data_IF_920304446352
#
_entry.id   IF_920304446352
#
_cell.length_a   1.000
_cell.length_b   1.000
_cell.length_c   1.000
_cell.angle_alpha   90.00
_cell.angle_beta   90.00
_cell.angle_gamma   90.00
#
_symmetry.space_group_name_H-M   'P 1'
#
loop_
_entity.id
_entity.type
_entity.pdbx_description
1 polymer ?
#
# COMPACT_ATOMS: atom_id res chain seq x y z
N UNK A 1 28.39 31.29 -49.29
CA UNK A 1 27.88 32.46 -50.07
C UNK A 1 28.36 33.76 -49.35
N UNK A 2 29.64 33.99 -50.09
CA UNK A 2 30.88 35.17 -49.61
C UNK A 2 30.60 36.48 -50.42
N UNK A 3 30.24 37.50 -49.91
CA UNK A 3 30.23 39.12 -50.79
C UNK A 3 31.09 39.84 -50.49
N UNK A 4 32.01 39.96 -51.16
CA UNK A 4 33.22 40.64 -51.00
C UNK A 4 33.34 42.06 -52.08
N UNK A 5 33.13 43.18 -51.00
CA UNK A 5 33.08 44.52 -51.56
C UNK A 5 34.31 45.04 -52.25
N UNK A 6 34.26 45.44 -53.70
CA UNK A 6 35.01 45.98 -54.93
C UNK A 6 35.75 47.08 -54.40
N UNK A 7 37.11 47.20 -54.15
CA UNK A 7 37.97 48.35 -54.16
C UNK A 7 38.53 48.88 -55.55
N UNK A 8 37.77 50.26 -55.78
CA UNK A 8 37.66 51.16 -57.22
C UNK A 8 39.42 51.74 -57.37
N UNK A 9 40.34 50.56 -58.16
CA UNK A 9 41.33 51.00 -58.58
C UNK A 9 41.19 52.51 -59.79
N UNK A 10 40.18 52.72 -60.62
CA UNK A 10 39.74 53.51 -61.62
C UNK A 10 40.15 55.15 -61.74
N UNK A 11 39.59 55.55 -60.21
CA UNK A 11 39.47 56.65 -59.84
C UNK A 11 41.07 57.82 -59.74
N UNK A 12 42.64 57.13 -59.86
CA UNK A 12 43.49 57.56 -59.02
C UNK A 12 44.44 57.70 -60.57
N UNK A 13 43.66 56.94 -61.78
CA UNK A 13 44.70 57.29 -63.32
C UNK A 13 43.91 59.00 -63.69
N UNK A 14 43.18 59.04 -63.60
CA UNK A 14 42.56 60.60 -64.76
C UNK A 14 43.17 61.46 -64.39
N UNK A 15 44.10 61.66 -63.71
CA UNK A 15 44.88 63.49 -62.81
C UNK A 15 45.90 63.99 -63.18
N UNK A 16 46.63 62.86 -64.09
CA UNK A 16 48.00 63.80 -64.71
C UNK A 16 47.79 62.96 -66.05
N UNK A 17 48.06 64.24 -66.85
CA UNK A 17 48.07 64.25 -68.35
C UNK A 17 47.40 65.43 -68.71
N UNK A 18 48.03 66.93 -68.39
CA UNK A 18 47.31 68.12 -69.71
C UNK A 18 48.30 69.06 -69.51
N UNK A 19 49.55 68.47 -70.23
CA UNK A 19 50.86 69.71 -70.44
C UNK A 19 50.77 70.17 -71.84
N UNK A 20 50.96 71.33 -71.75
CA UNK A 20 52.28 72.43 -72.87
C UNK A 20 51.26 72.74 -73.86
N UNK A 21 51.36 73.89 -74.56
CA UNK A 21 50.91 74.48 -75.99
C UNK A 21 51.81 75.64 -76.31
N UNK A 22 52.40 75.73 -77.27
CA UNK A 22 53.52 76.76 -77.49
C UNK A 22 52.92 78.01 -78.14
N UNK A 23 53.88 79.09 -78.41
CA UNK A 23 53.91 79.96 -79.29
C UNK A 23 54.96 81.43 -79.57
N UNK A 24 56.14 81.30 -79.88
CA UNK A 24 57.33 82.18 -80.52
C UNK A 24 56.72 83.58 -81.66
N UNK A 25 56.75 85.06 -81.05
CA UNK A 25 56.71 85.54 -82.50
C UNK A 25 57.76 86.51 -82.14
N UNK A 26 58.56 87.21 -83.28
CA UNK A 26 59.97 87.97 -83.41
C UNK A 26 59.06 89.46 -83.36
N UNK A 27 59.87 90.42 -82.12
CA UNK A 27 59.59 91.59 -82.71
C UNK A 27 59.47 92.72 -81.48
N UNK A 28 60.89 92.81 -81.03
CA UNK A 28 61.02 93.87 -79.70
C UNK A 28 62.29 93.79 -79.50
N UNK A 29 62.88 93.91 -79.79
CA UNK A 29 64.26 93.23 -79.21
C UNK A 29 65.38 94.24 -78.58
N UNK A 30 64.79 95.78 -78.26
CA UNK A 30 65.03 96.73 -77.12
C UNK A 30 63.98 96.89 -75.98
N UNK A 31 62.76 96.34 -76.10
CA UNK A 31 61.67 96.35 -75.42
C UNK A 31 61.42 95.31 -74.84
N UNK A 32 61.33 93.92 -75.33
CA UNK A 32 61.26 92.60 -75.18
C UNK A 32 62.75 92.16 -73.88
N UNK A 33 64.08 93.23 -73.92
CA UNK A 33 64.90 92.89 -73.30
C UNK A 33 64.58 93.54 -71.31
N UNK A 34 63.38 94.78 -71.26
CA UNK A 34 63.00 95.47 -69.92
C UNK A 34 61.45 94.39 -69.82
N UNK A 35 60.36 93.86 -70.43
CA UNK A 35 59.96 93.08 -70.78
C UNK A 35 59.70 91.93 -70.28
N UNK A 36 60.95 91.16 -70.72
CA UNK A 36 61.56 90.21 -70.29
C UNK A 36 62.37 89.80 -69.07
N UNK A 37 62.88 90.83 -68.37
CA UNK A 37 63.10 90.97 -67.55
C UNK A 37 62.34 91.18 -66.22
N UNK A 38 61.02 91.95 -66.32
CA UNK A 38 59.66 92.49 -65.60
C UNK A 38 59.03 90.96 -65.94
N UNK A 39 58.23 90.70 -67.14
CA UNK A 39 57.86 89.39 -67.50
C UNK A 39 58.55 87.76 -67.54
N UNK A 40 59.48 88.18 -66.98
CA UNK A 40 60.13 86.81 -66.71
C UNK A 40 60.67 86.58 -65.28
N UNK A 41 60.53 87.85 -64.75
CA UNK A 41 60.30 88.18 -63.30
C UNK A 41 58.72 87.91 -62.88
N UNK A 42 57.91 87.88 -63.76
CA UNK A 42 56.08 87.75 -63.64
C UNK A 42 55.56 86.43 -63.61
N UNK A 43 56.62 85.90 -65.04
CA UNK A 43 56.38 84.10 -65.34
C UNK A 43 56.98 83.53 -64.50
N UNK A 44 58.34 83.74 -64.32
CA UNK A 44 59.49 83.23 -63.02
C UNK A 44 58.31 83.02 -61.56
N UNK A 45 57.91 84.25 -61.03
CA UNK A 45 57.10 84.61 -59.91
C UNK A 45 56.03 83.72 -60.52
N UNK A 46 55.45 83.80 -61.49
CA UNK A 46 53.83 82.62 -61.68
C UNK A 46 53.90 81.22 -62.16
N UNK A 47 55.69 81.09 -62.34
CA UNK A 47 56.17 79.76 -62.46
C UNK A 47 56.12 79.24 -61.31
N UNK A 48 56.98 79.99 -60.24
CA UNK A 48 57.06 79.62 -58.86
C UNK A 48 55.79 79.55 -58.08
N UNK A 49 54.87 80.41 -57.98
CA UNK A 49 53.77 80.45 -57.85
C UNK A 49 53.01 78.76 -58.04
N UNK A 50 52.76 78.84 -58.99
CA UNK A 50 52.44 77.56 -60.17
C UNK A 50 53.17 76.21 -59.01
N UNK A 51 54.68 75.93 -59.55
CA UNK A 51 55.26 74.78 -58.40
C UNK A 51 55.38 74.91 -57.01
N UNK A 52 55.15 76.01 -56.37
CA UNK A 52 55.12 76.06 -55.12
C UNK A 52 53.59 75.40 -54.50
N UNK A 53 52.61 75.91 -55.76
CA UNK A 53 50.89 75.37 -55.58
C UNK A 53 51.21 73.54 -55.82
N UNK A 54 52.19 73.06 -56.38
CA UNK A 54 51.73 72.14 -57.03
C UNK A 54 53.01 71.26 -55.55
N UNK A 55 53.78 71.67 -55.29
CA UNK A 55 54.62 70.78 -54.28
C UNK A 55 53.78 71.28 -52.56
N UNK A 56 52.90 72.57 -52.64
CA UNK A 56 51.68 72.20 -51.43
C UNK A 56 51.05 71.31 -51.62
N UNK A 57 50.23 71.25 -53.03
CA UNK A 57 49.35 69.89 -53.58
C UNK A 57 49.88 68.86 -53.06
N UNK A 58 51.50 68.53 -53.55
CA UNK A 58 52.28 67.69 -53.42
C UNK A 58 52.33 66.83 -51.64
N UNK A 59 52.65 68.46 -51.00
CA UNK A 59 52.81 67.72 -49.43
C UNK A 59 51.75 67.87 -48.74
N UNK A 60 50.28 68.02 -49.48
CA UNK A 60 48.86 67.36 -48.89
C UNK A 60 48.78 66.38 -48.99
N UNK A 61 48.78 66.32 -50.51
CA UNK A 61 48.75 63.82 -50.60
C UNK A 61 49.85 63.33 -50.07
N UNK A 62 51.08 63.68 -49.77
CA UNK A 62 51.83 63.10 -48.77
C UNK A 62 51.49 62.81 -47.41
N UNK A 63 50.77 64.06 -46.68
CA UNK A 63 50.40 63.69 -45.54
C UNK A 63 48.79 62.85 -45.37
N UNK A 64 47.95 63.00 -46.47
CA UNK A 64 47.12 62.41 -46.49
C UNK A 64 47.18 60.75 -46.69
N UNK A 65 48.71 60.56 -47.48
CA UNK A 65 49.14 59.25 -47.15
C UNK A 65 49.38 58.52 -46.38
N UNK A 66 50.15 59.43 -45.45
CA UNK A 66 50.64 59.40 -44.10
C UNK A 66 49.76 59.00 -43.16
N UNK A 67 48.63 59.59 -43.53
CA UNK A 67 47.32 59.63 -42.31
C UNK A 67 46.64 58.02 -43.19
N UNK A 68 46.23 57.93 -44.47
CA UNK A 68 45.58 56.95 -44.56
C UNK A 68 46.58 55.59 -43.95
N UNK A 69 48.17 55.39 -43.89
CA UNK A 69 48.84 54.20 -43.85
C UNK A 69 48.78 53.98 -42.01
N UNK A 70 48.82 55.30 -41.19
CA UNK A 70 48.08 55.39 -40.01
C UNK A 70 47.27 54.54 -39.39
N UNK A 71 46.12 54.92 -40.00
CA UNK A 71 44.21 54.25 -40.35
C UNK A 71 44.85 52.67 -40.64
N UNK A 72 45.67 52.38 -41.55
CA UNK A 72 45.56 50.96 -42.08
C UNK A 72 46.03 50.44 -40.98
N UNK A 73 47.42 50.57 -40.66
CA UNK A 73 47.63 50.20 -40.06
C UNK A 73 47.44 50.08 -38.44
N UNK A 74 45.99 50.82 -37.34
CA UNK A 74 45.54 51.05 -36.51
C UNK A 74 44.25 49.67 -36.80
N UNK A 75 43.75 49.98 -38.27
CA UNK A 75 42.72 48.73 -38.76
C UNK A 75 43.25 47.23 -38.66
N UNK A 76 44.69 47.52 -38.90
CA UNK A 76 45.20 45.54 -39.01
C UNK A 76 45.68 45.34 -37.68
N UNK A 77 46.03 46.44 -36.73
CA UNK A 77 46.43 46.25 -35.02
C UNK A 77 44.86 45.64 -34.46
N UNK A 78 43.42 46.43 -35.01
CA UNK A 78 42.07 46.02 -34.57
C UNK A 78 41.67 45.03 -34.67
N UNK A 79 42.55 44.47 -36.19
CA UNK A 79 42.11 43.02 -36.56
C UNK A 79 42.81 41.78 -35.85
N UNK A 80 43.84 41.90 -35.84
CA UNK A 80 44.92 41.17 -34.84
C UNK A 80 44.09 40.96 -33.74
N UNK A 81 43.56 41.96 -32.60
CA UNK A 81 43.17 41.37 -31.62
C UNK A 81 41.76 41.52 -31.34
N UNK A 82 40.86 41.32 -32.29
CA UNK A 82 39.66 41.29 -32.10
C UNK A 82 39.37 39.63 -32.88
N UNK A 83 40.21 38.73 -33.59
CA UNK A 83 40.62 37.72 -33.95
C UNK A 83 40.87 36.31 -32.76
N UNK A 84 41.64 37.09 -31.62
CA UNK A 84 41.91 36.25 -30.52
C UNK A 84 40.62 36.04 -29.50
N UNK A 85 39.89 36.77 -29.84
CA UNK A 85 39.03 37.75 -28.92
C UNK A 85 37.72 36.75 -29.35
N UNK A 86 37.32 36.71 -30.76
CA UNK A 86 36.29 35.77 -31.59
C UNK A 86 36.28 34.01 -31.50
N UNK A 87 37.63 33.82 -31.64
CA UNK A 87 37.87 32.26 -31.24
C UNK A 87 38.01 32.06 -29.84
N UNK A 88 37.83 32.94 -28.64
CA UNK A 88 37.89 32.81 -27.66
C UNK A 88 36.08 32.65 -27.55
N UNK A 89 35.42 33.58 -27.95
CA UNK A 89 33.94 33.32 -27.91
C UNK A 89 33.43 32.61 -28.26
N UNK A 90 34.11 31.76 -29.49
CA UNK A 90 33.57 30.54 -30.14
C UNK A 90 34.07 29.26 -29.64
N UNK A 91 35.12 29.73 -29.19
CA UNK A 91 35.71 27.96 -27.75
C UNK A 91 34.61 28.59 -26.59
N UNK A 92 34.32 29.52 -25.75
CA UNK A 92 33.14 29.52 -25.11
C UNK A 92 31.71 28.78 -25.72
N UNK A 93 31.22 29.30 -26.79
CA UNK A 93 30.03 29.18 -26.99
C UNK A 93 30.05 27.36 -26.57
N UNK A 94 31.20 26.58 -27.79
CA UNK A 94 31.18 25.29 -28.04
C UNK A 94 31.02 24.40 -26.04
N UNK A 95 31.63 25.13 -25.63
CA UNK A 95 31.46 24.38 -24.38
C UNK A 95 30.50 24.84 -23.54
N UNK A 96 29.50 25.50 -23.68
CA UNK A 96 28.34 26.17 -23.10
C UNK A 96 27.64 24.85 -24.25
N UNK A 97 27.33 25.35 -24.95
CA UNK A 97 26.19 24.12 -25.78
C UNK A 97 27.13 22.32 -25.72
N UNK A 98 28.18 22.41 -25.07
CA UNK A 98 28.56 20.87 -24.60
C UNK A 98 27.88 20.32 -23.49
N UNK A 99 27.77 21.92 -22.31
CA UNK A 99 27.51 21.65 -20.66
C UNK A 99 26.02 21.65 -20.91
N UNK A 100 25.33 22.22 -22.05
CA UNK A 100 23.87 22.69 -22.01
C UNK A 100 23.35 21.15 -22.58
N UNK A 101 23.65 20.62 -23.19
CA UNK A 101 23.57 19.25 -24.30
C UNK A 101 23.67 18.14 -22.61
N UNK A 102 24.69 18.16 -22.01
CA UNK A 102 25.40 17.56 -20.71
C UNK A 102 23.89 17.45 -19.80
N UNK A 103 23.68 18.84 -19.28
CA UNK A 103 22.92 19.29 -18.63
C UNK A 103 21.05 18.63 -19.04
N UNK A 104 20.77 18.87 -20.02
CA UNK A 104 19.66 17.99 -20.55
C UNK A 104 19.69 16.76 -20.52
N UNK A 105 20.60 15.84 -20.67
CA UNK A 105 21.25 14.61 -20.56
C UNK A 105 20.58 14.36 -19.23
N UNK A 106 20.86 14.69 -18.05
CA UNK A 106 21.33 14.64 -17.06
C UNK A 106 19.60 14.98 -16.20
N UNK A 107 19.13 15.75 -16.44
CA UNK A 107 17.12 16.44 -16.48
C UNK A 107 16.50 15.33 -17.03
N UNK A 108 16.62 14.78 -18.11
CA UNK A 108 15.91 13.14 -18.63
C UNK A 108 16.27 12.09 -17.98
N UNK A 109 17.38 11.88 -17.26
CA UNK A 109 17.63 10.87 -16.36
C UNK A 109 17.10 11.13 -15.47
N UNK A 110 17.25 12.05 -14.50
CA UNK A 110 16.41 11.93 -13.39
C UNK A 110 14.88 12.34 -13.73
N UNK A 111 14.52 12.76 -14.49
CA UNK A 111 13.12 12.74 -14.94
C UNK A 111 12.32 11.20 -14.98
N UNK A 112 13.24 10.38 -15.62
CA UNK A 112 13.12 8.96 -15.66
C UNK A 112 13.14 7.79 -14.12
N UNK A 113 14.50 8.44 -13.41
CA UNK A 113 14.25 7.96 -12.04
C UNK A 113 13.46 8.32 -10.78
N UNK A 114 12.81 9.44 -11.15
CA UNK A 114 11.70 10.03 -10.46
C UNK A 114 10.25 9.68 -10.82
N UNK A 115 10.21 9.08 -12.23
CA UNK A 115 8.94 8.06 -12.59
C UNK A 115 9.11 7.45 -12.08
N UNK A 116 9.87 6.53 -12.01
CA UNK A 116 10.18 4.96 -11.71
C UNK A 116 10.24 4.34 -9.87
N UNK A 117 10.58 5.75 -9.24
CA UNK A 117 10.44 6.02 -7.49
C UNK A 117 9.10 6.01 -7.49
N UNK A 118 8.65 7.39 -8.39
CA UNK A 118 7.16 7.22 -7.98
C UNK A 118 6.45 6.06 -8.42
N UNK A 119 6.43 5.10 -9.10
CA UNK A 119 5.64 3.24 -9.45
C UNK A 119 6.50 3.12 -8.42
N UNK A 120 7.40 3.04 -8.01
CA UNK A 120 7.66 1.96 -6.63
C UNK A 120 7.24 1.92 -5.43
N UNK A 121 6.88 3.63 -4.93
CA UNK A 121 6.16 4.23 -3.93
C UNK A 121 4.88 3.68 -4.00
N UNK A 122 4.24 3.70 -5.18
CA UNK A 122 2.78 3.51 -5.58
C UNK A 122 2.61 2.42 -5.27
N UNK A 123 3.38 1.12 -5.85
CA UNK A 123 3.22 -0.21 -5.30
C UNK A 123 3.34 -0.15 -4.04
N UNK A 124 4.58 0.00 -3.30
CA UNK A 124 4.74 -0.20 -2.13
C UNK A 124 3.35 0.59 -1.34
N UNK A 125 2.35 1.42 -1.69
CA UNK A 125 1.43 1.50 -0.97
C UNK A 125 0.10 0.92 -1.37
N UNK A 126 -0.09 0.61 -2.10
CA UNK A 126 -0.78 -0.64 -2.50
C UNK A 126 -1.04 -1.90 -1.51
N UNK A 127 0.45 -2.22 -1.24
CA UNK A 127 0.56 -3.30 -1.09
C UNK A 127 0.63 -3.35 1.03
N UNK A 128 0.86 -1.82 1.36
CA UNK A 128 0.45 -1.72 2.73
C UNK A 128 -0.81 -1.45 3.16
N UNK A 129 -1.85 -1.17 1.95
CA UNK A 129 -2.81 -1.01 2.33
C UNK A 129 -3.94 -2.67 1.94
N UNK A 130 -3.22 -3.25 1.46
CA UNK A 130 -3.49 -4.73 1.18
C UNK A 130 -2.95 -5.47 2.70
N UNK A 131 -2.10 -4.78 3.07
CA UNK A 131 -1.52 -5.55 4.74
C UNK A 131 -2.39 -5.27 5.80
N UNK A 132 -3.00 -3.73 5.87
CA UNK A 132 -3.62 -2.94 6.48
C UNK A 132 -5.41 -3.38 6.92
N UNK A 133 -5.84 -3.82 5.50
CA UNK A 133 -7.03 -4.99 5.35
C UNK A 133 -7.02 -5.77 5.66
N UNK A 134 -5.97 -6.76 6.11
CA UNK A 134 -5.78 -8.06 6.65
C UNK A 134 -5.96 -8.20 8.31
N UNK A 135 -5.03 -6.77 8.95
CA UNK A 135 -4.96 -6.31 10.21
C UNK A 135 -6.17 -6.01 10.55
N UNK A 136 -7.12 -5.57 10.20
CA UNK A 136 -8.30 -4.92 9.48
C UNK A 136 -9.14 -6.05 10.03
N UNK A 137 -9.37 -7.04 9.73
CA UNK A 137 -9.98 -8.03 9.77
C UNK A 137 -10.32 -8.71 11.00
N UNK A 138 -9.24 -7.88 12.32
CA UNK A 138 -9.34 -8.17 13.83
C UNK A 138 -9.83 -9.60 14.25
N UNK A 139 -9.31 -10.55 13.39
CA UNK A 139 -9.48 -12.37 14.00
C UNK A 139 -9.10 -12.42 15.43
N UNK A 140 -8.01 -11.52 16.19
CA UNK A 140 -7.97 -11.48 17.44
C UNK A 140 -8.83 -11.12 18.17
N UNK A 141 -9.85 -9.83 18.12
CA UNK A 141 -10.53 -9.51 18.63
C UNK A 141 -12.09 -10.63 18.61
N UNK A 142 -12.33 -11.12 17.92
CA UNK A 142 -13.36 -12.07 17.20
C UNK A 142 -13.32 -13.35 17.80
N UNK A 143 -11.99 -14.07 17.97
CA UNK A 143 -11.54 -15.05 19.08
C UNK A 143 -11.72 -14.70 20.07
N UNK A 144 -11.16 -13.40 20.85
CA UNK A 144 -11.24 -13.36 21.97
C UNK A 144 -12.82 -13.28 22.55
N UNK A 145 -13.18 -11.90 22.34
CA UNK A 145 -14.90 -12.17 22.74
C UNK A 145 -15.41 -13.67 22.03
N UNK A 146 -15.52 -14.02 21.41
CA UNK A 146 -16.02 -15.51 21.27
C UNK A 146 -15.92 -16.40 22.08
N UNK A 147 -14.33 -16.62 22.52
CA UNK A 147 -14.13 -17.79 23.38
C UNK A 147 -13.92 -16.84 24.86
N UNK A 148 -14.16 -15.83 25.03
CA UNK A 148 -14.72 -15.50 26.50
C UNK A 148 -16.58 -15.30 26.62
N UNK A 149 -17.24 -15.33 25.29
CA UNK A 149 -18.33 -15.85 25.10
C UNK A 149 -19.13 -17.37 25.44
N UNK A 150 -18.12 -18.52 24.87
CA UNK A 150 -17.95 -19.35 24.72
C UNK A 150 -17.89 -20.30 26.21
N UNK A 151 -16.88 -19.81 27.15
CA UNK A 151 -16.40 -20.35 28.06
C UNK A 151 -17.24 -19.52 29.38
N UNK A 152 -17.90 -18.38 29.32
CA UNK A 152 -19.07 -18.48 30.28
C UNK A 152 -19.99 -19.06 30.08
N UNK A 153 -20.90 -19.58 28.82
CA UNK A 153 -21.57 -20.01 28.38
C UNK A 153 -21.20 -21.72 28.91
N UNK A 154 -20.27 -22.09 28.58
CA UNK A 154 -19.58 -23.41 29.47
C UNK A 154 -19.21 -23.60 30.82
N UNK A 155 -18.69 -21.85 31.45
CA UNK A 155 -18.92 -22.64 32.67
C UNK A 155 -20.50 -22.64 33.63
N UNK A 156 -21.04 -21.97 33.03
CA UNK A 156 -22.85 -21.64 33.15
C UNK A 156 -23.33 -23.21 32.98
N UNK A 157 -23.04 -24.10 32.00
CA UNK A 157 -23.22 -25.69 31.67
C UNK A 157 -22.81 -26.52 33.06
N UNK A 158 -21.51 -26.33 33.09
CA UNK A 158 -20.71 -27.23 34.27
C UNK A 158 -21.37 -26.89 35.93
N UNK A 159 -21.82 -25.64 36.15
CA UNK A 159 -22.68 -25.41 36.97
C UNK A 159 -23.60 -26.38 37.08
N UNK A 160 -24.16 -26.26 36.34
CA UNK A 160 -25.73 -26.97 36.56
C UNK A 160 -25.74 -28.79 36.27
N UNK A 161 -24.51 -29.54 35.61
CA UNK A 161 -24.19 -30.60 35.39
C UNK A 161 -24.22 -31.60 36.73
N UNK A 162 -23.72 -31.11 38.09
CA UNK A 162 -23.95 -31.84 39.41
C UNK A 162 -25.27 -31.66 40.01
N UNK A 163 -25.76 -30.57 40.04
CA UNK A 163 -27.33 -30.66 40.26
C UNK A 163 -28.24 -31.84 39.36
N UNK A 164 -28.00 -31.68 38.03
CA UNK A 164 -28.94 -32.59 37.37
C UNK A 164 -28.61 -34.21 37.76
N UNK A 165 -27.32 -34.25 37.83
CA UNK A 165 -26.80 -35.79 38.32
C UNK A 165 -27.28 -36.19 39.93
N UNK A 166 -27.02 -35.16 40.51
CA UNK A 166 -27.82 -35.21 42.03
C UNK A 166 -29.49 -35.67 42.14
N UNK A 167 -30.14 -34.98 40.86
CA UNK A 167 -31.86 -34.64 40.71
C UNK A 167 -31.99 -36.39 40.28
N UNK A 168 -30.54 -36.67 39.35
CA UNK A 168 -31.20 -38.23 38.85
C UNK A 168 -31.09 -39.20 39.76
N UNK A 169 -29.81 -39.29 40.55
CA UNK A 169 -29.89 -40.07 41.77
C UNK A 169 -30.54 -40.42 42.97
N UNK A 170 -31.19 -38.57 42.83
CA UNK A 170 -32.39 -38.51 44.02
C UNK A 170 -34.09 -39.43 43.39
N UNK A 171 -34.14 -39.12 41.60
CA UNK A 171 -34.80 -40.16 41.30
C UNK A 171 -34.95 -41.23 41.75
N UNK A 172 -33.65 -42.22 40.97
CA UNK A 172 -33.25 -43.43 41.07
C UNK A 172 -33.75 -43.88 42.76
N UNK A 173 -33.45 -43.49 43.66
CA UNK A 173 -33.55 -43.75 45.15
C UNK A 173 -34.95 -43.75 45.21
N UNK A 174 -36.07 -43.05 44.80
CA UNK A 174 -37.17 -42.81 44.90
C UNK A 174 -38.02 -44.28 44.16
N UNK A 175 -37.46 -43.96 42.99
CA UNK A 175 -38.28 -45.38 42.05
C UNK A 175 -37.47 -47.17 42.65
N UNK A 176 -36.22 -46.76 43.45
CA UNK A 176 -35.93 -48.28 44.05
C UNK A 176 -36.75 -48.33 45.24
N UNK A 177 -37.46 -47.33 46.36
CA UNK A 177 -37.86 -47.42 47.05
C UNK A 177 -39.35 -47.55 46.69
N UNK A 178 -40.17 -47.16 45.85
CA UNK A 178 -41.62 -47.28 45.40
C UNK A 178 -41.32 -48.80 44.67
N UNK A 179 -40.66 -49.38 44.02
CA UNK A 179 -40.64 -50.84 43.42
C UNK A 179 -40.49 -51.43 44.54
N UNK A 180 -39.72 -51.82 45.93
CA UNK A 180 -39.88 -52.45 46.88
C UNK A 180 -41.40 -52.48 47.60
N UNK A 181 -42.08 -51.32 47.54
CA UNK A 181 -43.56 -51.09 47.80
C UNK A 181 -44.38 -51.72 47.00
N UNK A 182 -44.44 -51.64 45.83
CA UNK A 182 -45.58 -52.04 44.63
C UNK A 182 -45.16 -53.61 43.59
N UNK A 183 -44.52 -54.53 43.76
CA UNK A 183 -44.28 -55.09 43.18
C UNK A 183 -44.49 -55.84 41.33
N UNK A 184 -45.66 -54.89 41.07
CA UNK A 184 -46.60 -55.11 40.44
C UNK A 184 -46.18 -53.61 39.08
N UNK A 185 -45.38 -52.97 39.68
CA UNK A 185 -45.25 -51.72 38.22
C UNK A 185 -43.89 -52.02 37.92
N UNK A 186 -43.02 -53.48 38.36
CA UNK A 186 -41.17 -53.58 38.07
C UNK A 186 -41.16 -53.36 36.51
N UNK A 187 -42.00 -53.63 35.85
CA UNK A 187 -41.44 -53.82 34.17
C UNK A 187 -41.35 -52.53 33.94
N UNK A 188 -42.19 -51.57 34.18
CA UNK A 188 -42.31 -50.08 33.93
C UNK A 188 -41.26 -49.22 34.92
N UNK A 189 -40.62 -49.54 36.11
CA UNK A 189 -39.92 -49.11 36.83
C UNK A 189 -38.55 -49.52 36.45
N UNK A 190 -38.29 -50.73 36.02
CA UNK A 190 -37.45 -50.88 35.49
C UNK A 190 -37.15 -50.60 33.93
N UNK A 191 -38.16 -49.88 32.93
CA UNK A 191 -37.79 -49.08 31.91
C UNK A 191 -37.38 -47.33 32.21
N UNK A 192 -37.81 -46.99 33.43
CA UNK A 192 -37.60 -45.54 33.38
C UNK A 192 -36.08 -45.72 34.00
N UNK A 193 -35.62 -46.70 35.10
CA UNK A 193 -34.48 -46.40 35.44
C UNK A 193 -33.33 -46.92 34.06
N UNK A 194 -33.75 -47.45 33.44
CA UNK A 194 -32.73 -47.83 32.22
C UNK A 194 -32.63 -46.41 31.10
N UNK A 195 -33.82 -45.24 31.60
CA UNK A 195 -33.97 -44.17 30.34
C UNK A 195 -33.05 -43.11 31.63
N UNK A 196 -33.18 -43.08 32.83
CA UNK A 196 -32.02 -42.57 33.84
C UNK A 196 -30.73 -42.85 33.76
N UNK A 197 -30.12 -44.09 33.28
CA UNK A 197 -29.32 -44.62 33.28
C UNK A 197 -28.63 -44.31 31.75
N UNK A 198 -29.00 -43.87 30.82
CA UNK A 198 -28.84 -43.15 29.76
C UNK A 198 -28.65 -41.95 29.77
N UNK A 199 -29.59 -40.94 30.64
CA UNK A 199 -29.26 -39.64 30.98
C UNK A 199 -28.24 -39.39 31.77
N UNK A 200 -27.54 -39.99 32.66
CA UNK A 200 -26.49 -40.78 34.02
C UNK A 200 -25.48 -40.78 32.86
N UNK A 201 -25.15 -41.29 31.90
CA UNK A 201 -24.52 -41.68 31.07
C UNK A 201 -23.73 -40.88 30.10
N UNK A 202 -25.41 -39.92 29.32
CA UNK A 202 -25.08 -38.51 28.40
C UNK A 202 -24.31 -37.35 29.19
N UNK A 203 -25.04 -36.94 30.61
CA UNK A 203 -24.09 -36.09 31.25
C UNK A 203 -23.13 -35.99 31.66
N UNK A 204 -22.52 -37.40 31.90
CA UNK A 204 -21.17 -37.99 32.22
C UNK A 204 -20.27 -37.66 31.20
N UNK A 205 -20.95 -38.16 30.09
CA UNK A 205 -20.09 -37.88 28.35
C UNK A 205 -19.94 -36.54 28.17
N UNK A 206 -20.41 -35.33 28.44
CA UNK A 206 -20.53 -34.32 28.16
C UNK A 206 -19.35 -33.42 29.58
N UNK A 207 -19.31 -34.18 30.44
CA UNK A 207 -18.39 -33.48 31.61
C UNK A 207 -17.15 -34.36 30.98
N UNK A 208 -16.90 -35.07 31.05
CA UNK A 208 -15.84 -35.57 30.18
C UNK A 208 -15.28 -34.84 29.08
N UNK A 209 -16.26 -34.63 27.99
CA UNK A 209 -15.85 -33.94 26.88
C UNK A 209 -15.52 -32.43 26.99
N UNK A 210 -15.92 -31.57 28.12
CA UNK A 210 -15.85 -30.13 28.79
C UNK A 210 -14.54 -30.15 29.51
N UNK A 211 -14.10 -31.40 30.15
CA UNK A 211 -13.05 -31.63 31.19
C UNK A 211 -11.58 -31.69 29.87
N UNK A 212 -11.79 -32.87 29.36
CA UNK A 212 -11.07 -33.01 27.99
C UNK A 212 -10.75 -31.86 27.52
N UNK A 213 -11.42 -30.81 27.10
CA UNK A 213 -11.56 -29.64 26.18
C UNK A 213 -10.34 -28.40 26.95
N UNK A 214 -10.66 -28.73 28.44
CA UNK A 214 -10.51 -27.17 29.41
C UNK A 214 -8.94 -27.75 29.39
N UNK A 215 -8.68 -29.31 30.28
CA UNK A 215 -7.09 -29.58 30.30
C UNK A 215 -6.09 -29.53 28.77
N UNK A 216 -6.48 -29.77 28.19
CA UNK A 216 -5.76 -29.28 26.81
C UNK A 216 -5.57 -27.39 26.78
N UNK A 217 -6.47 -26.89 27.40
CA UNK A 217 -6.57 -25.26 27.52
C UNK A 217 -5.47 -24.98 29.06
N UNK A 218 -4.96 -26.11 29.94
CA UNK A 218 -4.43 -25.43 31.24
C UNK A 218 -3.01 -25.24 30.65
N UNK A 219 -1.90 -25.87 30.32
CA UNK A 219 -0.97 -25.76 29.37
C UNK A 219 -0.97 -24.64 28.23
N UNK A 220 -1.93 -24.41 27.44
CA UNK A 220 -2.43 -23.29 26.41
C UNK A 220 -2.76 -21.80 26.99
N UNK A 221 -3.39 -21.77 28.08
CA UNK A 221 -3.32 -20.51 28.69
C UNK A 221 -1.48 -19.84 29.56
N UNK A 222 -0.98 -20.94 29.88
CA UNK A 222 0.37 -20.39 30.09
C UNK A 222 1.06 -20.21 28.88
N UNK A 223 0.90 -20.86 27.77
CA UNK A 223 1.29 -20.92 26.48
C UNK A 223 1.02 -19.98 25.82
N UNK A 224 -0.33 -19.06 25.99
CA UNK A 224 -1.11 -18.10 25.03
C UNK A 224 -0.74 -16.87 24.42
N UNK A 225 0.47 -16.57 25.11
CA UNK A 225 1.63 -15.61 24.61
C UNK A 225 2.64 -15.88 23.98
N UNK A 226 3.16 -17.05 23.61
CA UNK A 226 3.77 -17.75 22.87
C UNK A 226 3.16 -18.93 21.44
N UNK A 227 1.89 -19.27 21.92
CA UNK A 227 0.89 -19.49 21.16
C UNK A 227 0.04 -19.27 19.75
N UNK A 228 0.36 -17.92 20.44
CA UNK A 228 -0.31 -17.05 19.16
C UNK A 228 0.55 -16.40 18.31
N UNK A 229 2.08 -16.83 18.20
CA UNK A 229 3.12 -16.80 17.27
C UNK A 229 3.39 -17.69 16.70
N UNK A 230 2.75 -18.74 17.35
CA UNK A 230 2.44 -19.93 16.61
C UNK A 230 1.64 -20.30 15.55
N UNK A 231 0.85 -20.18 15.72
CA UNK A 231 -0.65 -20.44 14.99
C UNK A 231 -0.80 -19.58 14.13
N UNK A 232 -0.15 -18.31 13.79
CA UNK A 232 -0.01 -17.45 12.61
C UNK A 232 1.15 -17.78 11.40
N UNK A 233 1.81 -19.48 11.84
CA UNK A 233 2.44 -20.09 11.15
C UNK A 233 1.73 -21.08 10.59
N UNK A 234 1.24 -22.37 11.40
CA UNK A 234 1.22 -23.58 11.38
C UNK A 234 0.05 -24.08 11.54
N UNK A 235 -1.05 -23.57 12.32
CA UNK A 235 -2.01 -25.05 12.43
C UNK A 235 -3.70 -25.18 11.56
N UNK A 236 -3.72 -26.33 10.49
CA UNK A 236 -4.82 -27.00 11.00
C UNK A 236 -5.00 -28.46 12.06
N UNK A 237 -5.26 -27.92 13.01
CA UNK A 237 -5.14 -29.18 13.98
C UNK A 237 -6.52 -28.91 15.64
N UNK A 238 -7.00 -30.03 15.33
CA UNK A 238 -7.82 -30.94 16.52
C UNK A 238 -8.93 -30.18 17.85
N UNK A 239 -8.87 -29.12 17.68
CA UNK A 239 -9.59 -28.48 18.54
C UNK A 239 -10.93 -28.87 17.98
N UNK A 240 -10.86 -28.42 16.73
CA UNK A 240 -12.42 -28.71 15.97
C UNK A 240 -12.86 -30.70 16.92
N UNK A 241 -11.90 -31.73 17.19
CA UNK A 241 -12.63 -32.39 17.34
C UNK A 241 -13.24 -32.23 18.39
N UNK A 242 -12.47 -31.92 19.07
CA UNK A 242 -13.04 -31.94 21.29
C UNK A 242 -14.37 -31.33 21.23
N UNK A 243 -14.26 -30.17 20.48
CA UNK A 243 -15.67 -29.56 19.83
C UNK A 243 -16.87 -30.12 19.34
N UNK A 244 -16.71 -31.11 18.15
CA UNK A 244 -17.26 -32.27 17.55
C UNK A 244 -17.49 -33.17 18.84
N UNK A 245 -17.01 -33.71 19.28
CA UNK A 245 -17.28 -34.62 20.57
C UNK A 245 -17.96 -34.43 21.31
N UNK A 246 -17.80 -32.77 22.04
CA UNK A 246 -18.60 -32.20 22.79
C UNK A 246 -20.59 -32.09 21.98
N UNK A 247 -20.38 -31.65 20.96
CA UNK A 247 -21.42 -31.32 19.96
C UNK A 247 -22.17 -32.67 19.75
N UNK A 248 -21.49 -34.22 19.65
CA UNK A 248 -22.15 -35.27 19.26
C UNK A 248 -22.75 -36.03 20.37
N UNK A 249 -22.18 -35.71 21.36
CA UNK A 249 -22.46 -36.07 22.88
C UNK A 249 -23.79 -34.90 23.02
N UNK A 250 -23.73 -34.17 22.99
CA UNK A 250 -25.35 -33.35 22.83
C UNK A 250 -26.28 -33.69 22.00
N UNK A 251 -25.78 -33.74 20.95
CA UNK A 251 -26.72 -34.91 19.61
C UNK A 251 -27.34 -35.82 20.78
N UNK A 252 -26.62 -36.92 21.02
CA UNK A 252 -27.12 -38.24 22.16
C UNK A 252 -28.08 -37.91 23.41
N UNK A 253 -27.92 -36.30 24.08
CA UNK A 253 -28.38 -36.41 24.76
C UNK A 253 -29.55 -35.28 24.36
N UNK A 254 -29.79 -35.14 23.22
CA UNK A 254 -31.15 -34.50 22.55
C UNK A 254 -31.74 -35.77 21.78
N UNK A 255 -31.22 -36.48 21.98
CA UNK A 255 -31.81 -37.70 20.88
C UNK A 255 -32.45 -38.32 21.98
N UNK A 256 -32.00 -38.56 22.88
CA UNK A 256 -33.11 -39.40 24.25
C UNK A 256 -33.53 -38.45 25.13
N UNK A 257 -33.97 -36.90 25.19
CA UNK A 257 -34.59 -36.61 26.07
C UNK A 257 -36.06 -36.05 25.07
N UNK A 258 -36.57 -36.47 23.90
CA UNK A 258 -37.96 -36.69 23.90
C UNK A 258 -38.59 -37.97 23.98
N UNK A 259 -37.48 -38.96 23.43
CA UNK A 259 -38.03 -40.54 24.37
C UNK A 259 -38.53 -40.48 25.29
N UNK A 260 -37.56 -39.81 25.94
CA UNK A 260 -37.55 -39.88 27.57
C UNK A 260 -39.07 -39.07 28.32
N UNK A 261 -39.01 -38.05 27.83
CA UNK A 261 -40.24 -36.88 27.96
C UNK A 261 -41.75 -37.40 27.62
N UNK A 262 -41.56 -38.09 26.40
CA UNK A 262 -42.75 -38.86 25.89
C UNK A 262 -43.23 -40.34 26.48
N UNK A 263 -42.09 -40.89 26.69
CA UNK A 263 -42.22 -42.28 27.23
C UNK A 263 -42.81 -41.96 28.75
N UNK A 264 -42.01 -41.26 29.53
CA UNK A 264 -42.23 -40.50 30.76
C UNK A 264 -43.80 -40.19 31.06
N UNK A 265 -43.80 -39.49 30.22
CA UNK A 265 -45.55 -39.03 30.31
C UNK A 265 -46.25 -40.09 30.05
N UNK A 266 -46.47 -40.70 28.92
CA UNK A 266 -47.84 -42.04 28.85
C UNK A 266 -47.01 -43.29 29.73
N UNK A 267 -45.98 -43.47 30.16
CA UNK A 267 -45.95 -44.34 30.93
C UNK A 267 -46.52 -44.46 32.43
N UNK A 268 -46.06 -43.21 32.99
CA UNK A 268 -46.68 -42.88 33.98
C UNK A 268 -48.07 -41.96 34.10
N UNK A 269 -48.56 -41.37 33.43
CA UNK A 269 -50.42 -41.45 33.15
C UNK A 269 -50.81 -42.82 33.12
N UNK A 270 -50.69 -43.94 32.61
CA UNK A 270 -50.88 -45.09 32.26
C UNK A 270 -50.75 -46.12 33.39
N UNK A 271 -49.79 -45.70 34.60
CA UNK A 271 -49.67 -46.46 35.75
C UNK A 271 -50.12 -45.73 36.60
N UNK A 272 -50.62 -44.63 36.92
CA UNK A 272 -51.22 -44.07 37.67
C UNK A 272 -53.03 -43.79 37.74
N UNK A 273 -53.47 -43.84 36.75
CA UNK A 273 -54.89 -44.48 36.01
C UNK A 273 -55.28 -45.61 36.45
N UNK A 274 -55.38 -46.49 36.82
CA UNK A 274 -55.74 -48.17 37.29
C UNK A 274 -56.25 -48.49 38.54
N UNK A 275 -55.21 -48.04 39.39
CA UNK A 275 -55.11 -48.18 40.98
C UNK A 275 -55.43 -47.33 41.86
N UNK A 276 -55.07 -45.97 41.40
CA UNK A 276 -55.16 -45.03 42.52
C UNK A 276 -56.34 -43.82 42.34
N UNK A 277 -57.88 -44.30 42.47
CA UNK A 277 -58.51 -43.14 41.98
C UNK A 277 -58.84 -42.30 43.32
N UNK A 278 -59.13 -40.74 42.49
CA UNK A 278 -59.06 -39.98 42.99
C UNK A 278 -58.73 -39.72 44.56
N UNK A 279 -57.69 -40.32 45.28
CA UNK A 279 -56.87 -39.80 46.89
C UNK A 279 -55.76 -39.41 45.93
N UNK A 280 -55.87 -38.07 45.84
CA UNK A 280 -54.64 -37.39 44.88
C UNK A 280 -53.67 -36.81 46.06
N UNK A 281 -53.53 -37.13 47.58
CA UNK A 281 -53.09 -36.05 48.29
C UNK A 281 -50.99 -36.86 49.05
N UNK A 282 -51.57 -38.29 49.01
CA UNK A 282 -50.50 -39.32 49.34
C UNK A 282 -49.27 -39.46 47.53
N UNK A 283 -49.50 -40.44 47.16
CA UNK A 283 -48.57 -40.68 46.06
C UNK A 283 -48.03 -39.81 45.21
N UNK A 284 -48.96 -38.71 44.57
CA UNK A 284 -48.49 -37.39 43.81
C UNK A 284 -47.39 -36.77 44.84
N UNK A 285 -47.91 -36.06 45.85
CA UNK A 285 -47.14 -35.17 46.88
C UNK A 285 -45.56 -36.05 47.15
N UNK A 286 -45.47 -37.58 47.33
CA UNK A 286 -44.39 -38.28 47.87
C UNK A 286 -43.49 -38.70 46.49
N UNK A 287 -44.33 -39.22 45.71
CA UNK A 287 -43.36 -39.49 44.48
C UNK A 287 -43.04 -38.87 42.95
N UNK A 288 -44.46 -38.15 42.57
CA UNK A 288 -44.37 -37.36 41.40
C UNK A 288 -43.55 -35.79 41.71
N UNK A 289 -43.95 -34.92 42.98
CA UNK A 289 -43.59 -34.24 43.19
C UNK A 289 -42.09 -33.85 43.54
N UNK A 290 -41.32 -35.02 44.18
CA UNK A 290 -40.24 -34.83 44.06
C UNK A 290 -39.06 -35.54 42.74
N UNK A 291 -39.80 -36.48 42.18
CA UNK A 291 -38.94 -36.54 40.53
C UNK A 291 -39.30 -35.53 39.75
N UNK A 292 -40.53 -34.87 40.01
CA UNK A 292 -40.29 -33.61 39.03
C UNK A 292 -39.39 -32.52 39.51
N UNK A 293 -39.27 -32.24 41.19
CA UNK A 293 -38.90 -30.89 41.30
C UNK A 293 -36.92 -31.18 41.06
N UNK A 294 -36.84 -32.58 41.52
CA UNK A 294 -35.65 -32.45 42.07
C UNK A 294 -34.99 -33.68 40.48
N UNK A 295 -35.01 -34.33 40.01
CA UNK A 295 -34.72 -34.63 38.49
C UNK A 295 -34.85 -34.01 37.21
N UNK A 296 -36.68 -34.10 37.31
CA UNK A 296 -37.23 -33.29 35.92
C UNK A 296 -36.67 -32.16 35.75
N UNK A 297 -37.07 -31.29 36.45
CA UNK A 297 -36.58 -29.68 36.60
C UNK A 297 -35.30 -29.34 36.22
N UNK A 298 -34.15 -29.82 36.79
CA UNK A 298 -32.76 -29.57 36.75
C UNK A 298 -32.69 -29.89 35.61
N UNK A 299 -32.89 -31.59 34.78
CA UNK A 299 -32.49 -31.85 33.30
C UNK A 299 -33.22 -31.67 32.45
N UNK A 300 -34.19 -30.70 32.56
CA UNK A 300 -34.83 -29.58 31.31
C UNK A 300 -34.04 -28.45 31.88
N UNK A 301 -33.47 -27.72 32.99
CA UNK A 301 -32.14 -27.05 33.18
C UNK A 301 -30.98 -27.01 32.40
N UNK A 302 -30.67 -27.97 32.68
CA UNK A 302 -29.77 -28.27 31.65
C UNK A 302 -29.20 -28.67 30.12
N UNK A 303 -30.69 -28.90 29.85
CA UNK A 303 -31.12 -29.29 28.21
C UNK A 303 -31.12 -27.69 27.55
N UNK A 304 -31.63 -27.00 28.54
CA UNK A 304 -31.96 -25.52 28.14
C UNK A 304 -30.28 -25.03 27.96
N UNK A 305 -30.15 -24.89 29.00
CA UNK A 305 -28.54 -24.47 29.10
C UNK A 305 -27.62 -25.38 27.54
N UNK A 306 -27.98 -26.56 27.66
CA UNK A 306 -26.76 -27.05 26.74
C UNK A 306 -27.34 -26.49 25.21
N UNK A 307 -28.26 -26.23 25.06
CA UNK A 307 -29.13 -25.37 23.93
C UNK A 307 -28.42 -23.81 23.64
N UNK A 308 -28.26 -23.34 24.66
CA UNK A 308 -28.12 -21.86 25.05
C UNK A 308 -26.39 -21.58 24.89
N UNK A 309 -26.05 -23.01 25.48
CA UNK A 309 -24.27 -22.61 24.74
C UNK A 309 -24.10 -23.02 23.70
N UNK A 310 -24.59 -23.86 23.09
CA UNK A 310 -24.36 -24.06 21.41
C UNK A 310 -24.49 -22.89 20.84
N UNK A 311 -25.61 -22.10 20.42
CA UNK A 311 -26.27 -21.03 20.23
C UNK A 311 -25.51 -19.90 20.63
N UNK A 312 -24.30 -19.69 21.97
CA UNK A 312 -23.53 -18.51 21.89
C UNK A 312 -21.90 -19.16 21.22
N UNK A 313 -21.54 -20.38 21.62
CA UNK A 313 -20.67 -21.52 20.69
C UNK A 313 -20.50 -20.85 19.00
N UNK A 314 -21.52 -21.29 18.61
CA UNK A 314 -21.84 -21.22 16.97
C UNK A 314 -21.96 -19.63 16.79
N UNK A 315 -22.99 -18.74 17.16
CA UNK A 315 -23.41 -17.57 17.21
C UNK A 315 -22.07 -16.19 17.13
N UNK A 316 -20.80 -16.37 18.49
CA UNK A 316 -20.19 -15.59 18.83
C UNK A 316 -18.91 -16.20 18.66
N UNK A 317 -18.72 -17.47 18.35
CA UNK A 317 -17.16 -17.90 18.30
C UNK A 317 -16.98 -18.48 16.81
N UNK A 318 -17.94 -19.39 16.39
CA UNK A 318 -17.49 -20.08 15.28
C UNK A 318 -17.97 -20.03 14.24
N UNK A 319 -19.03 -18.76 13.63
CA UNK A 319 -19.53 -18.30 12.57
C UNK A 319 -18.18 -17.31 12.17
N UNK A 320 -18.23 -16.23 13.40
CA UNK A 320 -17.27 -15.16 13.48
C UNK A 320 -15.75 -15.38 12.66
N UNK A 321 -15.44 -16.44 13.68
CA UNK A 321 -13.81 -16.63 13.45
C UNK A 321 -13.81 -17.55 12.17
N UNK A 322 -14.89 -18.52 11.27
CA UNK A 322 -14.61 -18.94 10.17
C UNK A 322 -14.66 -18.25 9.00
N UNK A 323 -15.54 -16.54 9.28
CA UNK A 323 -15.54 -15.68 8.37
C UNK A 323 -14.40 -14.95 8.57
N UNK A 324 -13.63 -14.10 9.63
CA UNK A 324 -12.71 -13.79 9.39
C UNK A 324 -11.16 -14.56 9.39
N UNK A 325 -11.38 -15.99 9.45
CA UNK A 325 -10.20 -16.96 8.47
C UNK A 325 -10.47 -16.72 6.84
N UNK A 326 -11.82 -16.78 6.09
CA UNK A 326 -11.93 -17.12 5.29
C UNK A 326 -11.23 -15.71 4.51
N UNK A 327 -11.76 -14.73 4.74
CA UNK A 327 -11.48 -13.67 4.55
C UNK A 327 -9.74 -13.31 4.39
N UNK A 328 -9.01 -13.61 5.39
CA UNK A 328 -7.65 -13.54 5.76
C UNK A 328 -6.90 -14.53 4.25
N UNK A 329 -7.57 -15.70 4.20
CA UNK A 329 -7.28 -16.40 2.92
C UNK A 329 -7.02 -16.07 2.13
N UNK A 330 -8.31 -14.95 1.28
CA UNK A 330 -8.65 -14.48 0.20
C UNK A 330 -7.71 -13.14 0.14
N UNK A 331 -7.34 -12.68 1.32
CA UNK A 331 -6.42 -11.49 1.12
C UNK A 331 -4.97 -11.69 1.34
N UNK A 332 -4.66 -12.52 1.73
CA UNK A 332 -3.25 -13.59 1.48
C UNK A 332 -3.14 -13.85 0.23
N UNK A 333 -3.84 -14.34 -0.90
CA UNK A 333 -4.23 -14.82 -2.07
C UNK A 333 -3.65 -13.38 -3.24
N UNK A 334 -4.60 -12.51 -2.22
CA UNK A 334 -4.29 -11.03 -3.46
C UNK A 334 -2.77 -10.36 -3.01
N UNK A 335 -2.24 -10.33 -2.04
CA UNK A 335 -1.21 -9.70 -1.58
C UNK A 335 -0.36 -11.16 -2.29
N UNK A 336 -0.01 -12.13 -2.26
CA UNK A 336 0.87 -12.96 -3.15
C UNK A 336 0.64 -12.62 -4.72
N UNK A 337 -0.70 -12.59 -5.02
CA UNK A 337 -0.96 -12.14 -6.98
C UNK A 337 -0.37 -10.77 -6.91
N UNK A 338 -0.58 -9.98 -6.12
CA UNK A 338 0.12 -8.45 -6.45
C UNK A 338 1.45 -8.70 -6.15
N UNK A 339 2.09 -9.21 -5.61
CA UNK A 339 3.38 -9.32 -5.08
C UNK A 339 4.19 -10.02 -6.51
N UNK A 340 3.21 -11.16 -7.16
CA UNK A 340 3.83 -11.82 -8.09
C UNK A 340 3.73 -10.69 -9.81
N UNK A 341 2.63 -10.29 -9.31
CA UNK A 341 2.31 -9.21 -10.65
C UNK A 341 3.58 -7.88 -10.75
N UNK A 342 3.86 -7.52 -9.21
CA UNK A 342 4.48 -6.57 -9.27
C UNK A 342 5.71 -6.79 -8.83
N UNK A 343 6.35 -8.10 -9.43
CA UNK A 343 7.41 -8.53 -8.93
C UNK A 343 8.84 -7.18 -9.00
N UNK A 344 8.81 -6.94 -10.77
CA UNK A 344 9.92 -6.83 -11.26
C UNK A 344 9.83 -4.82 -10.31
N UNK A 345 9.12 -4.55 -9.83
CA UNK A 345 8.90 -2.91 -9.64
C UNK A 345 9.18 -3.67 -8.31
N UNK A 346 9.27 -4.68 -7.28
CA UNK A 346 9.27 -4.58 -6.06
C UNK A 346 11.02 -5.15 -5.79
N UNK A 347 11.10 -5.34 -6.64
CA UNK A 347 13.01 -5.97 -6.53
C UNK A 347 13.87 -5.32 -6.83
N UNK A 348 13.44 -3.91 -7.49
CA UNK A 348 14.27 -3.03 -7.44
C UNK A 348 14.86 -2.01 -6.46
#
# INVERSE_FOLDING_TARGET
MSDSIPFNRRAFLQQAILFTGAGLALGGVAAYAKDQWDAGEAASAASTVSLDSLRAQLAEASNQVAILNEALAASEAALTELRPQLATALGKNAELQNALTQQQADADSLKSQLAEAVSVIASHKQLIDLFDKLDAIGLDDVLQTGLNAASTAFAGLLGLAPLALAGIASARSLLDNFEIQFPSFRANLDWLKKNLDALTSGVAAVEAAIQGALSTLDPALTRMTQFIIYILDHLPFGIGQSAKNALNANDTLYASLPAFITGASSQIFTIFNEPFGTSERGLSKSLLQPVREKALAPSEKLGAQVTATNDVYVKDLHVPASVALTQRAQLRKEIADFREKNKAVLEK
#
